data_IF_327877986912
#
_entry.id   IF_327877986912
#
_cell.length_a   1.000
_cell.length_b   1.000
_cell.length_c   1.000
_cell.angle_alpha   90.00
_cell.angle_beta   90.00
_cell.angle_gamma   90.00
#
_symmetry.space_group_name_H-M   'P 1'
#
loop_
_entity.id
_entity.type
_entity.pdbx_description
1 polymer ?
#
# COMPACT_ATOMS: atom_id res chain seq x y z
N UNK A 1 12.98 14.49 -3.14
CA UNK A 1 11.35 14.22 -2.68
C UNK A 1 10.68 15.71 -1.96
N UNK A 2 9.57 16.36 -1.93
CA UNK A 2 9.24 17.39 -0.79
C UNK A 2 8.31 16.10 -0.04
N UNK A 3 9.65 15.87 0.87
CA UNK A 3 8.75 14.58 2.38
C UNK A 3 7.79 15.55 3.11
N UNK A 4 6.50 14.98 3.16
CA UNK A 4 5.46 15.27 3.62
C UNK A 4 6.19 15.24 5.56
N UNK A 5 6.42 16.22 6.07
CA UNK A 5 6.83 15.94 8.28
C UNK A 5 5.26 15.47 8.11
N UNK A 6 5.73 14.34 9.20
CA UNK A 6 4.99 13.85 10.10
C UNK A 6 4.24 14.26 11.21
N UNK A 7 4.66 15.01 11.50
CA UNK A 7 4.49 15.80 12.58
C UNK A 7 4.11 17.67 12.55
N UNK A 8 4.03 17.95 11.40
CA UNK A 8 3.93 19.14 10.75
C UNK A 8 2.91 19.17 9.78
N UNK A 9 1.51 19.45 9.89
CA UNK A 9 0.26 19.67 8.90
C UNK A 9 0.70 20.45 7.96
N UNK A 10 0.24 20.32 6.70
CA UNK A 10 0.01 21.51 5.82
C UNK A 10 -0.85 22.56 6.64
N UNK A 11 -0.86 23.29 5.83
CA UNK A 11 -1.36 24.91 5.20
C UNK A 11 -3.05 24.76 5.28
N UNK A 12 -3.92 25.06 6.54
CA UNK A 12 -5.12 24.67 6.48
C UNK A 12 -5.50 23.28 6.73
N UNK A 13 -4.80 22.19 7.37
CA UNK A 13 -4.96 21.19 7.89
C UNK A 13 -4.70 20.95 9.24
N UNK A 14 -6.03 20.66 10.04
CA UNK A 14 -5.62 20.86 11.57
C UNK A 14 -4.86 19.80 12.25
N UNK A 15 -4.07 19.95 12.68
CA UNK A 15 -2.74 19.45 13.21
C UNK A 15 -3.04 18.09 14.28
N UNK A 16 -4.55 18.18 15.14
CA UNK A 16 -4.96 16.99 15.80
C UNK A 16 -4.76 15.79 14.28
N UNK A 17 -5.64 16.16 13.68
CA UNK A 17 -6.17 15.32 12.50
C UNK A 17 -4.94 14.38 11.87
N UNK A 18 -4.09 15.71 11.51
CA UNK A 18 -2.66 15.41 10.70
C UNK A 18 -2.10 14.62 11.77
N UNK A 19 -1.68 14.68 13.17
CA UNK A 19 -0.78 14.18 13.78
C UNK A 19 -1.37 12.73 14.84
N UNK A 20 -2.94 12.43 14.45
CA UNK A 20 -3.17 10.93 15.57
C UNK A 20 -3.71 10.43 14.29
N UNK A 21 -4.56 11.31 13.73
CA UNK A 21 -5.19 10.34 12.81
C UNK A 21 -6.25 9.33 13.41
N UNK A 22 -6.59 8.76 12.77
CA UNK A 22 -7.86 7.35 13.29
C UNK A 22 -7.17 6.03 13.18
N UNK A 23 -7.03 5.17 13.87
CA UNK A 23 -6.82 3.70 14.13
C UNK A 23 -7.87 2.81 13.42
N UNK A 24 -7.68 2.30 12.53
CA UNK A 24 -8.86 1.31 11.33
C UNK A 24 -7.80 0.18 10.81
N UNK A 25 -8.52 -0.42 9.86
CA UNK A 25 -8.08 -0.95 9.30
C UNK A 25 -8.10 -0.56 7.72
N UNK A 26 -7.65 -0.51 7.21
CA UNK A 26 -7.35 0.02 5.23
C UNK A 26 -8.86 -0.30 4.89
N UNK A 27 -9.65 0.03 4.47
CA UNK A 27 -11.13 0.15 3.48
C UNK A 27 -10.62 1.33 2.80
N UNK A 28 -12.01 0.84 1.37
CA UNK A 28 -11.94 1.58 0.36
C UNK A 28 -12.52 2.94 0.39
N UNK A 29 -12.15 3.78 -0.13
CA UNK A 29 -12.54 5.39 0.57
C UNK A 29 -11.77 6.26 1.44
N UNK A 30 -10.81 5.22 2.01
CA UNK A 30 -10.25 6.00 3.11
C UNK A 30 -9.07 6.81 2.80
N UNK A 31 -8.87 8.34 3.42
CA UNK A 31 -7.70 9.02 3.30
C UNK A 31 -6.26 7.87 4.03
N UNK A 32 -5.59 7.82 3.68
CA UNK A 32 -4.23 7.48 4.25
C UNK A 32 -3.06 8.51 4.28
N UNK A 33 -2.30 8.21 5.45
CA UNK A 33 -1.15 9.56 5.10
C UNK A 33 0.02 8.23 4.83
N UNK A 34 1.34 7.92 3.66
CA UNK A 34 1.85 7.32 3.09
C UNK A 34 3.16 7.26 3.53
N UNK A 35 4.15 6.30 4.36
CA UNK A 35 5.46 6.90 5.13
C UNK A 35 6.14 5.80 4.82
N UNK A 36 7.48 6.06 5.23
CA UNK A 36 8.69 5.25 5.02
C UNK A 36 9.73 5.70 5.73
N UNK A 37 10.46 4.93 6.57
CA UNK A 37 11.66 5.68 6.98
C UNK A 37 11.63 6.89 7.89
N UNK A 38 10.59 6.85 8.77
CA UNK A 38 9.79 8.02 9.36
C UNK A 38 9.65 9.45 8.70
N UNK A 39 9.79 9.33 7.31
CA UNK A 39 8.96 10.75 6.34
C UNK A 39 7.78 9.93 5.55
N UNK A 40 7.18 11.26 5.67
CA UNK A 40 5.75 10.90 4.73
C UNK A 40 6.17 10.80 3.00
N UNK A 41 5.41 10.30 3.06
CA UNK A 41 5.85 9.65 1.38
C UNK A 41 4.52 10.49 0.49
N UNK A 42 3.81 10.37 0.80
CA UNK A 42 2.48 11.08 0.25
C UNK A 42 1.01 10.86 1.25
N UNK A 43 0.16 10.84 -0.26
CA UNK A 43 -1.34 10.91 0.53
C UNK A 43 -1.95 10.04 -0.86
N UNK A 44 -2.85 8.66 -0.02
CA UNK A 44 -3.31 7.84 -0.86
C UNK A 44 -4.79 7.62 -0.31
N UNK A 45 -6.05 7.74 -1.29
CA UNK A 45 -7.24 6.81 -0.73
C UNK A 45 -7.30 5.13 -1.53
N UNK A 46 -7.92 4.93 -0.71
CA UNK A 46 -7.81 3.16 -0.70
C UNK A 46 -9.02 2.99 -1.62
N UNK A 47 -8.49 2.44 -3.44
CA UNK A 47 -9.13 2.15 -4.23
C UNK A 47 -9.75 0.69 -3.82
N UNK A 48 -8.99 -0.09 -3.46
CA UNK A 48 -8.85 -1.59 -3.08
C UNK A 48 -8.26 -2.57 -2.16
N UNK A 49 -8.83 -3.52 -1.43
CA UNK A 49 -8.29 -4.05 -0.50
C UNK A 49 -7.62 -5.57 -1.04
N UNK A 50 -6.26 -6.20 -0.96
CA UNK A 50 -5.84 -7.04 -1.10
C UNK A 50 -5.04 -7.57 0.09
N UNK A 51 -4.00 -9.09 -0.02
CA UNK A 51 -3.68 -9.47 1.08
C UNK A 51 -1.88 -8.63 1.03
N UNK A 52 -1.35 -8.39 2.03
CA UNK A 52 -0.34 -7.45 2.44
C UNK A 52 -0.19 -6.25 1.54
N UNK A 53 -1.31 -5.73 0.42
CA UNK A 53 -0.80 -4.50 -0.31
C UNK A 53 -2.61 -3.77 -0.32
N UNK A 54 -2.48 -2.64 -0.82
CA UNK A 54 -3.74 -2.17 -1.70
C UNK A 54 -3.50 -1.28 -2.44
N UNK A 55 -4.47 -1.12 -3.72
CA UNK A 55 -5.13 0.06 -4.53
C UNK A 55 -5.38 1.18 -4.00
N UNK A 56 -4.29 2.53 -4.15
CA UNK A 56 -4.75 3.61 -4.02
C UNK A 56 -4.95 4.30 -4.97
N UNK A 57 -5.29 5.44 -5.14
CA UNK A 57 -5.56 7.19 -6.26
C UNK A 57 -4.65 7.61 -4.94
N UNK A 58 -3.63 8.40 -6.27
CA UNK A 58 -2.67 9.52 -5.02
C UNK A 58 -3.79 10.80 -4.99
N UNK A 59 -3.29 11.35 -3.87
CA UNK A 59 -4.21 12.67 -3.31
C UNK A 59 -3.14 13.91 -3.44
N UNK A 60 -3.41 15.12 -4.43
CA UNK A 60 -2.50 16.27 -4.11
C UNK A 60 -3.47 17.17 -3.25
N UNK A 61 -2.59 17.68 -2.56
CA UNK A 61 -3.35 19.02 -1.55
C UNK A 61 -3.71 20.19 -2.42
N UNK A 62 -4.45 21.20 -1.88
CA UNK A 62 -4.63 23.18 -2.24
C UNK A 62 -3.70 23.67 -2.73
N UNK A 63 -2.58 23.31 -2.50
CA UNK A 63 -1.29 24.29 -2.41
C UNK A 63 -0.75 23.69 -3.82
N UNK A 64 -0.83 22.44 -4.14
CA UNK A 64 -0.57 21.75 -5.30
C UNK A 64 -0.57 22.20 -6.67
N UNK A 65 0.40 22.69 -7.88
CA UNK A 65 -0.45 22.74 -9.41
C UNK A 65 -1.30 21.76 -10.22
N UNK A 66 -2.44 21.32 -9.09
CA UNK A 66 -3.52 20.54 -9.64
C UNK A 66 -4.08 20.43 -11.08
N UNK A 67 -4.37 20.14 -11.81
CA UNK A 67 -4.95 19.79 -13.31
C UNK A 67 -6.26 18.78 -13.71
N UNK A 68 -7.20 18.94 -14.47
CA UNK A 68 -7.80 17.53 -14.96
C UNK A 68 -6.57 16.74 -15.52
N UNK A 69 -6.63 15.35 -15.33
CA UNK A 69 -7.86 14.70 -15.01
C UNK A 69 -8.02 14.45 -13.66
N UNK A 70 -7.68 15.25 -12.17
CA UNK A 70 -7.68 14.61 -11.01
C UNK A 70 -9.31 15.38 -10.88
N UNK A 71 -9.62 14.49 -9.92
CA UNK A 71 -11.29 14.92 -9.51
C UNK A 71 -10.75 15.88 -7.95
N UNK A 72 -12.19 16.51 -7.89
CA UNK A 72 -11.96 17.83 -6.57
C UNK A 72 -13.05 16.80 -5.96
N UNK A 73 -12.66 16.83 -4.55
CA UNK A 73 -13.23 16.35 -3.10
C UNK A 73 -13.87 18.03 -2.50
N UNK A 74 -14.44 18.58 -1.82
CA UNK A 74 -14.55 19.55 -1.11
C UNK A 74 -15.26 19.24 0.17
N UNK A 75 -15.81 18.13 0.41
CA UNK A 75 -15.74 17.34 1.78
C UNK A 75 -15.18 16.52 2.07
N UNK A 76 -14.07 17.23 3.09
CA UNK A 76 -12.83 16.03 3.38
C UNK A 76 -12.43 15.90 4.69
N UNK A 77 -11.70 14.81 5.44
CA UNK A 77 -11.83 14.77 6.58
C UNK A 77 -10.42 15.78 7.01
N UNK A 78 -9.91 16.48 5.80
CA UNK A 78 -9.02 17.21 6.66
C UNK A 78 -8.98 18.76 6.32
N UNK A 79 -10.52 19.05 6.23
CA UNK A 79 -11.20 20.29 6.23
C UNK A 79 -10.23 21.30 4.87
N UNK A 80 -10.01 20.44 3.82
CA UNK A 80 -9.45 21.49 2.81
C UNK A 80 -9.81 20.58 1.90
N UNK A 81 -10.16 20.81 0.57
CA UNK A 81 -10.44 20.46 -0.74
C UNK A 81 -9.41 19.69 -1.26
N UNK A 82 -9.58 18.34 -1.48
CA UNK A 82 -8.42 17.40 -1.97
C UNK A 82 -8.85 17.09 -3.34
N UNK A 83 -7.42 16.82 -3.69
CA UNK A 83 -7.54 15.98 -5.49
C UNK A 83 -7.25 15.01 -5.86
N UNK A 84 -7.80 13.89 -5.58
CA UNK A 84 -7.63 12.65 -5.85
C UNK A 84 -7.19 12.41 -7.46
N UNK A 85 -6.82 11.38 -8.04
CA UNK A 85 -5.83 10.93 -9.14
C UNK A 85 -6.38 9.51 -10.18
N UNK A 86 -7.77 9.63 -10.08
CA UNK A 86 -8.46 8.00 -10.71
C UNK A 86 -7.52 7.34 -11.60
N UNK A 87 -7.27 8.42 -12.34
CA UNK A 87 -5.90 7.61 -13.77
C UNK A 87 -4.84 6.94 -13.41
N UNK A 88 -4.49 7.71 -11.92
CA UNK A 88 -3.10 6.86 -11.65
C UNK A 88 -3.42 6.06 -10.55
N UNK A 89 -4.22 5.22 -10.36
CA UNK A 89 -4.50 4.09 -9.36
C UNK A 89 -3.14 3.23 -9.94
N UNK A 90 -2.76 3.08 -8.44
CA UNK A 90 -1.35 2.02 -7.95
C UNK A 90 -1.30 1.25 -6.23
N UNK A 91 -0.57 0.13 -6.90
CA UNK A 91 -0.34 -0.06 -5.87
C UNK A 91 0.90 -0.32 -4.66
N UNK A 92 0.31 -0.48 -3.41
CA UNK A 92 1.11 0.10 -2.35
C UNK A 92 1.27 -1.13 -0.99
N UNK A 93 2.87 -1.46 -0.78
CA UNK A 93 2.55 -2.43 0.09
C UNK A 93 1.94 -1.63 1.72
N UNK A 94 1.43 -2.80 2.53
CA UNK A 94 0.44 -2.43 3.63
C UNK A 94 1.57 -1.77 4.55
N UNK A 95 2.88 -1.94 4.48
CA UNK A 95 3.95 -1.21 5.75
C UNK A 95 4.11 -0.05 4.94
N UNK A 96 3.79 0.48 4.23
CA UNK A 96 3.77 2.03 3.86
C UNK A 96 2.30 2.91 4.36
N UNK A 97 1.11 2.30 4.81
CA UNK A 97 0.55 2.56 5.38
C UNK A 97 0.55 3.14 6.70
N UNK A 98 0.83 4.97 7.15
CA UNK A 98 0.90 5.16 8.44
C UNK A 98 -0.31 5.29 9.30
N UNK A 99 -1.15 6.21 9.06
CA UNK A 99 -2.58 6.69 9.35
C UNK A 99 -3.30 7.00 8.48
N UNK A 100 -4.61 6.32 8.88
CA UNK A 100 -5.75 6.74 8.11
C UNK A 100 -6.31 8.39 8.91
N UNK A 101 -6.63 8.90 7.82
CA UNK A 101 -6.80 10.25 8.19
C UNK A 101 -8.04 10.40 7.95
N UNK A 102 -8.78 10.00 6.90
CA UNK A 102 -10.22 9.60 7.49
C UNK A 102 -11.02 9.14 6.53
N UNK A 103 -12.54 9.20 6.03
CA UNK A 103 -13.30 8.55 4.83
C UNK A 103 -13.19 9.79 3.75
N UNK A 104 -12.28 9.98 2.96
CA UNK A 104 -12.93 10.98 1.70
C UNK A 104 -13.79 10.34 0.66
N UNK A 105 -14.06 9.44 0.16
CA UNK A 105 -15.04 9.01 -0.72
C UNK A 105 -15.82 7.25 -0.32
N UNK A 106 -16.85 8.05 -0.53
CA UNK A 106 -17.48 6.59 -0.26
C UNK A 106 -17.38 5.10 -1.83
N UNK A 107 -17.48 4.17 -1.46
CA UNK A 107 -16.97 2.98 -2.48
C UNK A 107 -17.97 2.81 -3.57
N UNK A 108 -18.93 3.55 -3.71
CA UNK A 108 -19.98 2.74 -4.79
C UNK A 108 -19.43 4.65 -5.24
N UNK A 109 -18.89 5.93 -4.87
CA UNK A 109 -18.75 6.71 -6.01
C UNK A 109 -17.38 7.06 -6.51
N UNK A 110 -16.32 5.77 -5.88
CA UNK A 110 -15.20 5.23 -6.01
C UNK A 110 -15.16 4.14 -7.38
N UNK A 111 -16.22 3.37 -7.39
CA UNK A 111 -16.26 2.86 -8.36
C UNK A 111 -17.08 3.39 -9.57
N UNK A 112 -17.93 4.32 -9.67
CA UNK A 112 -18.79 4.69 -10.66
C UNK A 112 -17.50 5.77 -10.79
N UNK A 113 -16.31 6.82 -10.32
CA UNK A 113 -15.83 7.58 -10.66
C UNK A 113 -14.49 6.54 -11.62
N UNK A 114 -14.10 5.43 -11.79
CA UNK A 114 -13.60 4.03 -11.98
C UNK A 114 -13.88 4.29 -13.41
N UNK A 115 -15.42 3.18 -13.24
CA UNK A 115 -16.01 3.29 -14.52
C UNK A 115 -16.05 4.22 -15.42
N UNK A 116 -16.24 5.87 -14.74
CA UNK A 116 -16.59 6.86 -16.37
C UNK A 116 -15.02 6.84 -16.74
N UNK A 117 -14.07 6.89 -16.02
CA UNK A 117 -13.28 6.94 -16.68
C UNK A 117 -12.60 5.65 -17.33
N UNK A 118 -12.73 4.65 -17.34
CA UNK A 118 -12.58 3.40 -18.17
C UNK A 118 -13.62 3.89 -19.37
N UNK A 119 -14.74 4.32 -19.81
CA UNK A 119 -15.66 4.33 -20.57
C UNK A 119 -15.38 6.07 -21.03
N UNK A 120 -14.49 6.66 -20.89
CA UNK A 120 -14.15 8.01 -21.71
C UNK A 120 -15.31 9.18 -21.04
N UNK A 121 -16.60 8.29 -20.01
CA UNK A 121 -17.44 9.49 -20.12
C UNK A 121 -17.09 10.49 -18.56
N UNK A 122 -17.86 11.68 -18.71
CA UNK A 122 -17.68 12.53 -17.06
C UNK A 122 -18.09 11.78 -16.13
N UNK A 123 -17.05 12.07 -14.82
CA UNK A 123 -17.02 11.01 -13.47
C UNK A 123 -18.11 11.80 -12.46
N UNK A 124 -18.81 11.34 -11.93
CA UNK A 124 -19.72 12.18 -10.97
C UNK A 124 -19.29 12.74 -10.34
N UNK A 125 -18.04 13.10 -9.99
CA UNK A 125 -17.16 14.19 -9.07
C UNK A 125 -16.78 14.88 -10.08
N UNK A 126 -16.43 16.23 -10.13
CA UNK A 126 -16.03 17.76 -10.37
C UNK A 126 -14.73 17.21 -11.18
N UNK A 127 -13.94 17.78 -11.99
CA UNK A 127 -12.29 17.73 -12.94
C UNK A 127 -12.29 18.87 -11.78
N UNK A 128 -10.97 18.94 -11.02
CA UNK A 128 -10.23 20.14 -10.56
C UNK A 128 -9.87 21.10 -11.75
N UNK A 129 -9.71 22.28 -10.55
CA UNK A 129 -9.57 23.46 -11.51
C UNK A 129 -8.69 23.38 -13.18
N UNK A 130 -9.11 23.82 -13.96
CA UNK A 130 -8.52 24.05 -15.11
C UNK A 130 -7.19 25.34 -14.52
N UNK A 131 -6.12 25.10 -15.15
CA UNK A 131 -4.88 26.21 -14.41
C UNK A 131 -5.01 26.85 -15.56
N UNK A 132 -4.82 28.62 -14.92
CA UNK A 132 -4.91 29.88 -15.78
C UNK A 132 -3.19 29.48 -17.09
N UNK A 133 -3.27 30.08 -18.02
CA UNK A 133 -2.23 29.75 -18.46
C UNK A 133 -0.81 29.66 -18.38
N UNK A 134 -0.76 30.81 -16.81
CA UNK A 134 0.66 31.05 -16.54
C UNK A 134 1.17 29.68 -16.02
N UNK A 135 -0.13 28.41 -15.00
CA UNK A 135 0.00 27.69 -14.76
C UNK A 135 -0.04 26.29 -15.22
N UNK A 136 -0.02 26.52 -16.54
CA UNK A 136 -0.69 24.87 -17.15
C UNK A 136 0.54 24.05 -17.42
N UNK A 137 2.08 25.15 -17.40
CA UNK A 137 2.80 24.42 -17.82
C UNK A 137 4.29 23.76 -16.00
N UNK A 138 3.63 24.33 -15.27
CA UNK A 138 3.62 24.15 -13.95
C UNK A 138 2.57 22.48 -13.58
N UNK A 139 1.02 22.34 -13.63
CA UNK A 139 0.20 21.68 -13.62
C UNK A 139 1.07 19.98 -14.46
N UNK A 140 1.18 20.16 -16.01
CA UNK A 140 1.73 19.80 -16.50
C UNK A 140 2.96 19.23 -16.01
N UNK A 141 3.99 19.59 -15.97
CA UNK A 141 5.52 19.08 -15.16
C UNK A 141 4.77 18.08 -13.68
N UNK A 142 3.75 18.86 -13.09
CA UNK A 142 3.62 18.01 -11.93
C UNK A 142 3.19 16.52 -11.64
N UNK A 143 1.90 17.12 -12.78
CA UNK A 143 1.19 15.80 -13.47
C UNK A 143 2.02 14.64 -13.80
N UNK A 144 3.13 14.80 -14.30
CA UNK A 144 4.50 14.14 -14.68
C UNK A 144 4.96 13.36 -13.30
N UNK A 145 5.86 14.38 -12.86
CA UNK A 145 6.07 14.24 -11.55
C UNK A 145 5.80 13.56 -10.51
N UNK A 146 4.32 13.12 -11.09
CA UNK A 146 3.44 12.22 -10.04
C UNK A 146 3.51 10.98 -10.11
N UNK A 147 3.71 10.97 -11.88
CA UNK A 147 3.92 9.94 -11.75
C UNK A 147 5.39 8.91 -11.70
N UNK A 148 6.38 9.68 -11.88
CA UNK A 148 8.16 9.21 -11.13
C UNK A 148 8.03 9.26 -9.45
N UNK A 149 7.14 9.81 -8.89
CA UNK A 149 7.11 9.70 -7.75
C UNK A 149 6.28 8.86 -7.08
N UNK A 150 5.20 8.22 -7.43
CA UNK A 150 4.21 6.97 -7.06
C UNK A 150 4.79 5.82 -7.77
N UNK A 151 5.66 5.46 -8.69
CA UNK A 151 6.63 4.65 -9.17
C UNK A 151 7.65 4.42 -8.19
N UNK A 152 8.31 5.18 -8.20
CA UNK A 152 9.24 4.80 -6.70
C UNK A 152 8.92 4.71 -5.38
N UNK A 153 7.62 4.87 -5.19
CA UNK A 153 7.03 4.58 -3.68
C UNK A 153 6.45 3.26 -3.60
N UNK A 154 6.05 2.69 -5.15
CA UNK A 154 5.29 1.37 -5.07
C UNK A 154 7.06 0.09 -5.29
N UNK A 155 8.17 0.53 -6.04
CA UNK A 155 9.11 -0.05 -5.54
C UNK A 155 10.09 -0.48 -3.84
N UNK A 156 9.10 0.48 -3.01
CA UNK A 156 9.61 0.45 -1.32
C UNK A 156 8.97 -1.08 -1.39
N UNK A 157 9.67 -1.84 -1.30
CA UNK A 157 9.06 -3.23 -0.60
C UNK A 157 9.35 -3.64 0.80
N UNK A 158 8.75 -4.49 1.28
CA UNK A 158 9.17 -4.81 3.08
C UNK A 158 8.08 -6.28 2.75
N UNK A 159 8.69 -7.71 3.15
CA UNK A 159 9.86 -7.71 3.52
C UNK A 159 10.43 -8.26 1.81
N UNK A 160 12.05 -7.99 1.79
CA UNK A 160 12.50 -7.95 0.34
C UNK A 160 12.35 -9.21 -0.60
N UNK A 161 12.40 -8.51 -1.80
CA UNK A 161 12.44 -9.83 -3.25
C UNK A 161 12.95 -10.80 -3.07
N UNK A 162 13.83 -11.32 -2.43
CA UNK A 162 14.73 -12.43 -1.80
C UNK A 162 13.98 -13.51 -1.10
N UNK A 163 12.87 -13.01 -0.10
CA UNK A 163 12.41 -13.91 0.46
C UNK A 163 11.36 -14.42 -0.76
N UNK A 164 10.88 -16.35 -0.05
CA UNK A 164 10.01 -17.05 -0.92
C UNK A 164 8.52 -16.20 -1.44
N UNK A 165 8.38 -16.86 -2.78
CA UNK A 165 7.58 -16.15 -3.15
C UNK A 165 6.47 -16.55 -3.59
N UNK A 166 5.16 -16.15 -4.02
CA UNK A 166 4.04 -17.01 -3.89
C UNK A 166 3.01 -15.62 -5.26
N UNK A 167 1.83 -16.53 -5.65
CA UNK A 167 1.56 -15.72 -6.80
C UNK A 167 0.36 -15.20 -6.03
N UNK A 168 0.23 -13.82 -6.83
CA UNK A 168 -1.46 -12.91 -6.12
C UNK A 168 -2.31 -13.59 -6.78
N UNK A 169 -3.29 -14.43 -5.84
CA UNK A 169 -4.35 -15.13 -5.76
C UNK A 169 -5.87 -14.62 -7.03
N UNK A 170 -6.01 -13.32 -6.72
CA UNK A 170 -6.75 -12.62 -7.12
C UNK A 170 -6.37 -12.16 -8.79
N UNK A 171 -5.03 -12.30 -8.94
CA UNK A 171 -4.43 -12.20 -10.64
C UNK A 171 -4.96 -13.38 -11.33
N UNK A 172 -4.00 -14.66 -10.31
CA UNK A 172 -4.76 -15.93 -11.23
C UNK A 172 -6.27 -15.87 -11.72
N UNK A 173 -7.04 -15.69 -10.31
CA UNK A 173 -8.82 -15.69 -11.04
C UNK A 173 -8.83 -14.38 -12.07
N UNK A 174 -8.29 -13.31 -11.67
CA UNK A 174 -8.59 -12.00 -13.18
C UNK A 174 -8.17 -12.84 -14.45
N UNK A 175 -7.15 -13.60 -14.25
CA UNK A 175 -6.89 -14.54 -15.52
C UNK A 175 -7.70 -15.96 -15.89
N UNK A 176 -8.31 -15.98 -15.22
CA UNK A 176 -10.07 -16.79 -15.17
C UNK A 176 -8.65 -18.57 -14.62
N UNK A 177 -7.96 -18.64 -14.22
CA UNK A 177 -6.97 -19.88 -13.52
C UNK A 177 -8.20 -20.87 -12.60
N UNK A 178 -8.25 -21.76 -12.73
CA UNK A 178 -8.74 -22.70 -11.95
C UNK A 178 -8.14 -23.27 -10.72
N UNK A 179 -7.68 -23.74 -9.62
CA UNK A 179 -7.04 -24.32 -9.08
C UNK A 179 -6.38 -25.95 -9.60
N UNK A 180 -7.49 -26.55 -10.29
CA UNK A 180 -6.98 -27.39 -11.03
C UNK A 180 -6.37 -27.44 -12.92
N UNK A 181 -6.64 -26.11 -13.10
CA UNK A 181 -5.68 -25.79 -14.02
C UNK A 181 -4.21 -25.56 -13.94
N UNK A 182 -3.78 -24.98 -12.51
CA UNK A 182 -2.54 -24.53 -11.74
C UNK A 182 -1.84 -26.04 -11.50
N UNK A 183 -2.63 -26.93 -11.10
CA UNK A 183 -1.90 -28.73 -11.05
C UNK A 183 -2.12 -29.13 -12.59
N UNK A 184 -2.74 -28.82 -13.48
CA UNK A 184 -1.78 -29.41 -14.50
C UNK A 184 -0.73 -28.99 -15.19
N UNK A 185 -0.78 -27.05 -15.28
CA UNK A 185 0.29 -26.51 -15.51
C UNK A 185 1.72 -26.61 -15.08
N UNK A 186 1.70 -26.56 -13.82
CA UNK A 186 3.15 -27.22 -12.87
C UNK A 186 3.13 -28.48 -12.50
N UNK A 187 2.24 -29.90 -13.20
CA UNK A 187 2.40 -30.32 -13.07
C UNK A 187 2.61 -31.29 -11.56
N UNK A 188 1.68 -30.68 -10.66
CA UNK A 188 1.82 -30.97 -9.44
C UNK A 188 0.24 -31.74 -8.95
N UNK A 189 0.39 -32.21 -7.47
CA UNK A 189 -0.54 -32.60 -6.79
C UNK A 189 -1.98 -31.84 -6.50
N UNK A 190 -3.02 -32.20 -7.01
CA UNK A 190 -3.81 -31.21 -6.51
C UNK A 190 -3.90 -30.47 -5.39
N UNK A 191 -3.96 -30.82 -4.11
CA UNK A 191 -3.84 -30.29 -2.78
C UNK A 191 -2.18 -29.25 -2.60
N UNK A 192 -1.14 -29.08 -3.39
CA UNK A 192 -0.50 -28.71 -3.46
C UNK A 192 -0.23 -27.21 -4.54
N UNK A 193 -1.15 -27.65 -5.56
CA UNK A 193 -1.60 -26.60 -6.69
C UNK A 193 -3.11 -25.67 -5.45
N UNK A 194 -3.32 -26.33 -5.18
CA UNK A 194 -4.78 -25.86 -4.23
C UNK A 194 -3.95 -24.76 -3.11
N UNK A 195 -2.98 -24.98 -2.47
CA UNK A 195 -2.15 -23.96 -1.64
C UNK A 195 -1.22 -23.31 -2.34
N UNK A 196 -1.04 -23.15 -3.52
CA UNK A 196 0.03 -22.21 -4.61
C UNK A 196 -1.34 -21.32 -5.38
N UNK A 197 -2.50 -21.86 -5.54
CA UNK A 197 -3.27 -21.12 -5.69
C UNK A 197 -3.89 -20.16 -4.91
N UNK A 198 -4.06 -20.63 -3.91
CA UNK A 198 -4.57 -19.42 -2.84
C UNK A 198 -3.26 -19.07 -1.50
N UNK A 199 -2.33 -18.22 -2.25
CA UNK A 199 -0.66 -17.97 -2.20
C UNK A 199 -0.22 -18.48 -0.39
N UNK A 200 -0.60 -19.78 -0.21
CA UNK A 200 -0.13 -20.22 0.99
C UNK A 200 1.24 -21.27 0.66
N UNK A 201 1.45 -21.74 -0.43
CA UNK A 201 2.65 -22.22 -0.64
C UNK A 201 3.51 -21.27 -1.88
N UNK A 202 4.58 -21.88 -1.14
CA UNK A 202 5.94 -20.65 -2.14
C UNK A 202 5.94 -21.83 -3.61
N UNK A 203 5.96 -20.22 -4.57
CA UNK A 203 6.46 -21.09 -6.28
C UNK A 203 8.08 -20.99 -6.29
N UNK A 204 8.63 -22.05 -7.06
CA UNK A 204 9.90 -21.89 -7.41
C UNK A 204 9.74 -20.62 -8.71
N UNK A 205 10.97 -20.06 -9.13
CA UNK A 205 11.16 -19.22 -10.38
C UNK A 205 10.86 -19.76 -11.54
N UNK A 206 10.71 -21.18 -11.80
CA UNK A 206 9.94 -21.27 -13.17
C UNK A 206 8.86 -21.46 -12.98
N UNK A 207 8.08 -21.96 -11.93
CA UNK A 207 6.61 -21.99 -11.58
C UNK A 207 6.15 -20.69 -11.84
N UNK A 208 6.79 -20.24 -11.11
CA UNK A 208 6.52 -18.46 -11.68
C UNK A 208 6.11 -17.67 -12.71
N UNK A 209 6.98 -18.34 -13.73
CA UNK A 209 7.13 -17.85 -15.02
C UNK A 209 6.18 -18.85 -15.84
N UNK A 210 5.70 -19.73 -14.88
CA UNK A 210 4.82 -20.75 -16.07
C UNK A 210 3.42 -20.12 -16.05
N UNK A 211 2.95 -19.61 -14.73
CA UNK A 211 2.04 -19.22 -14.28
C UNK A 211 1.66 -17.77 -15.06
N UNK A 212 2.96 -16.97 -15.02
CA UNK A 212 3.03 -15.71 -15.24
C UNK A 212 2.62 -16.34 -16.73
N UNK A 213 3.02 -16.89 -17.66
CA UNK A 213 3.04 -17.09 -19.24
C UNK A 213 1.49 -17.56 -19.12
N UNK A 214 0.94 -18.43 -18.70
CA UNK A 214 -0.53 -19.05 -18.30
C UNK A 214 -1.64 -18.04 -18.46
N UNK A 215 -0.94 -16.77 -17.62
CA UNK A 215 -1.74 -15.98 -17.41
C UNK A 215 -2.05 -14.41 -18.15
N UNK A 216 -0.81 -14.53 -19.08
CA UNK A 216 -0.51 -13.56 -20.39
C UNK A 216 0.29 -12.30 -19.65
N UNK A 217 0.26 -12.47 -18.58
CA UNK A 217 0.96 -11.56 -17.56
C UNK A 217 2.56 -10.92 -17.91
N UNK A 218 2.83 -9.92 -17.42
CA UNK A 218 4.24 -8.93 -17.57
C UNK A 218 4.86 -10.09 -16.74
N UNK A 219 6.54 -10.74 -16.91
CA UNK A 219 7.23 -10.90 -15.92
C UNK A 219 7.57 -10.30 -14.39
N UNK A 220 7.27 -10.88 -13.56
CA UNK A 220 7.35 -10.76 -11.49
C UNK A 220 6.17 -9.66 -11.41
N UNK A 221 5.29 -9.84 -12.42
CA UNK A 221 4.07 -8.42 -12.36
C UNK A 221 3.12 -9.49 -11.54
N UNK A 222 2.73 -11.17 -11.30
CA UNK A 222 2.17 -11.64 -10.30
C UNK A 222 2.47 -12.03 -9.04
N UNK A 223 4.19 -11.74 -8.96
CA UNK A 223 4.46 -12.64 -7.89
C UNK A 223 4.54 -11.63 -6.79
N UNK A 224 4.53 -12.58 -5.05
CA UNK A 224 3.92 -11.37 -3.88
C UNK A 224 5.13 -12.21 -3.31
N UNK A 225 5.68 -11.34 -2.38
CA UNK A 225 6.56 -11.97 -1.28
C UNK A 225 5.87 -12.83 0.17
N UNK A 226 6.27 -13.97 -0.27
CA UNK A 226 5.58 -14.77 1.12
C UNK A 226 5.71 -14.29 2.78
N UNK A 227 4.05 -13.87 2.99
CA UNK A 227 4.40 -13.35 4.14
C UNK A 227 4.34 -14.29 5.26
N UNK A 228 5.46 -14.69 6.17
CA UNK A 228 5.29 -15.60 7.18
C UNK A 228 4.28 -14.99 8.47
N UNK A 229 4.02 -15.31 9.49
CA UNK A 229 3.29 -14.74 10.23
C UNK A 229 3.76 -13.42 11.02
N UNK A 230 4.64 -14.04 11.41
CA UNK A 230 5.56 -12.19 11.48
C UNK A 230 5.34 -11.09 10.68
N UNK A 231 6.00 -11.28 9.50
CA UNK A 231 5.68 -10.24 8.42
C UNK A 231 4.13 -9.70 8.21
N UNK A 232 3.22 -10.73 8.73
CA UNK A 232 1.81 -10.45 8.12
C UNK A 232 1.42 -9.53 9.48
N UNK A 233 2.07 -9.68 10.38
CA UNK A 233 1.53 -8.80 11.40
C UNK A 233 2.52 -7.55 11.57
N UNK A 234 3.79 -7.44 11.24
CA UNK A 234 4.64 -6.33 11.53
C UNK A 234 4.36 -5.48 10.09
N UNK A 235 3.63 -6.13 8.86
CA UNK A 235 2.84 -5.13 7.54
C UNK A 235 1.41 -4.26 8.65
N UNK A 236 0.59 -5.29 9.82
CA UNK A 236 -0.07 -3.90 9.95
C UNK A 236 0.26 -2.79 10.08
N UNK A 237 -0.43 -1.58 9.62
CA UNK A 237 -0.32 -0.43 10.09
C UNK A 237 -0.51 0.10 11.65
N UNK A 238 -1.01 -0.37 12.05
CA UNK A 238 -0.83 -0.27 14.18
C UNK A 238 -0.05 -1.00 14.59
N UNK A 239 1.05 -1.07 14.01
CA UNK A 239 2.60 -1.71 14.24
C UNK A 239 3.43 -0.71 13.94
N UNK A 240 2.84 0.52 13.11
CA UNK A 240 3.72 1.60 12.23
C UNK A 240 4.56 1.80 13.49
N UNK A 241 3.85 2.46 14.45
CA UNK A 241 4.55 3.13 15.47
C UNK A 241 5.91 2.18 16.35
N UNK A 242 5.39 1.73 16.59
CA UNK A 242 6.16 0.21 17.53
C UNK A 242 7.88 0.41 16.98
N UNK A 243 7.29 0.18 14.83
CA UNK A 243 8.47 -0.06 14.22
C UNK A 243 9.62 1.52 13.93
N UNK A 244 8.61 2.06 13.95
CA UNK A 244 9.56 3.48 13.85
C UNK A 244 9.82 3.62 15.37
N UNK A 245 9.47 3.61 16.28
CA UNK A 245 10.59 3.45 18.02
C UNK A 245 11.73 2.33 18.07
N UNK A 246 11.62 1.26 17.53
CA UNK A 246 12.96 0.53 16.83
C UNK A 246 13.79 1.05 16.41
N UNK A 247 13.91 1.63 14.92
CA UNK A 247 14.46 2.38 13.91
C UNK A 247 14.92 3.23 14.70
N UNK A 248 13.97 4.21 14.96
CA UNK A 248 14.69 5.60 16.31
C UNK A 248 15.74 5.11 17.22
N UNK A 249 15.12 4.08 18.10
CA UNK A 249 16.32 3.58 19.52
C UNK A 249 17.53 3.11 18.88
N UNK A 250 17.31 2.42 17.93
CA UNK A 250 18.39 1.36 17.32
C UNK A 250 18.86 2.31 15.96
N UNK A 251 18.57 3.58 15.59
CA UNK A 251 19.38 3.92 14.88
C UNK A 251 19.21 2.81 13.25
N UNK A 252 18.45 1.96 13.08
CA UNK A 252 18.86 1.33 11.59
C UNK A 252 17.17 2.08 11.00
N UNK A 253 16.88 1.58 9.85
CA UNK A 253 16.22 1.77 8.61
C UNK A 253 14.54 0.83 9.35
N UNK A 254 13.99 1.33 8.90
CA UNK A 254 12.70 1.09 8.95
C UNK A 254 12.07 -0.65 8.40
N UNK A 255 12.88 -1.12 7.30
CA UNK A 255 13.19 -2.34 7.16
C UNK A 255 14.02 -3.04 8.22
N UNK A 256 15.19 -2.94 8.47
CA UNK A 256 16.10 -3.29 9.51
C UNK A 256 15.57 -3.53 10.56
N UNK A 257 14.41 -2.69 11.17
CA UNK A 257 13.68 -2.86 12.67
C UNK A 257 12.99 -3.80 12.63
N UNK A 258 11.78 -3.83 11.21
CA UNK A 258 11.03 -4.81 10.91
C UNK A 258 11.89 -6.36 10.70
N UNK A 259 12.68 -6.26 9.98
CA UNK A 259 13.58 -7.39 10.13
C UNK A 259 14.32 -8.03 11.36
N UNK A 260 15.10 -6.93 11.97
CA UNK A 260 15.21 -7.47 13.68
C UNK A 260 14.08 -7.52 14.26
N UNK A 261 12.61 -6.94 13.99
CA UNK A 261 11.70 -7.72 15.37
C UNK A 261 10.85 -9.26 14.77
N UNK A 262 10.88 -9.66 13.39
CA UNK A 262 10.91 -10.85 12.75
C UNK A 262 11.99 -12.00 12.80
N UNK A 263 12.70 -11.73 13.11
CA UNK A 263 13.73 -12.70 13.77
C UNK A 263 13.52 -12.85 15.34
N UNK A 264 13.84 -11.88 15.78
CA UNK A 264 13.20 -12.03 17.56
C UNK A 264 12.24 -13.13 17.72
N UNK A 265 10.58 -12.55 16.66
CA UNK A 265 9.80 -13.29 17.41
C UNK A 265 9.88 -14.60 16.72
N UNK A 266 10.74 -15.44 15.68
CA UNK A 266 11.00 -16.36 15.21
C UNK A 266 11.87 -17.27 16.61
N UNK A 267 12.71 -16.83 17.29
CA UNK A 267 13.05 -17.14 18.22
C UNK A 267 12.58 -17.69 19.05
N UNK A 268 11.42 -16.64 19.59
CA UNK A 268 10.58 -16.41 20.43
C UNK A 268 9.13 -17.70 20.32
N UNK A 269 9.38 -18.54 19.57
CA UNK A 269 8.16 -19.09 18.85
C UNK A 269 8.44 -20.84 19.91
N UNK A 270 8.99 -20.69 20.77
CA UNK A 270 9.11 -21.27 21.68
C UNK A 270 7.89 -21.60 22.83
N UNK A 271 7.51 -20.27 22.66
CA UNK A 271 6.99 -19.59 23.93
C UNK A 271 5.44 -20.00 23.74
N UNK A 272 4.90 -19.88 24.94
CA UNK A 272 2.80 -20.01 24.77
C UNK A 272 1.97 -19.67 24.86
N UNK A 273 2.59 -18.16 25.00
CA UNK A 273 2.10 -16.90 24.77
C UNK A 273 1.25 -16.88 23.37
N UNK A 274 0.53 -16.02 23.57
CA UNK A 274 -0.59 -15.53 22.28
C UNK A 274 0.48 -14.69 21.68
N UNK A 275 0.61 -14.75 19.70
CA UNK A 275 1.33 -13.85 19.03
C UNK A 275 1.32 -12.77 18.75
N UNK A 276 0.32 -11.50 19.30
CA UNK A 276 0.64 -10.63 19.38
C UNK A 276 1.13 -10.20 20.73
N UNK A 277 0.47 -11.20 21.96
CA UNK A 277 1.68 -10.60 23.16
C UNK A 277 3.10 -11.06 23.35
N UNK A 278 3.54 -11.87 22.47
CA UNK A 278 4.59 -12.45 21.78
C UNK A 278 5.52 -11.31 21.20
N UNK A 279 5.03 -10.46 20.64
CA UNK A 279 5.40 -9.32 19.42
C UNK A 279 5.07 -8.13 20.12
N UNK A 280 4.28 -7.90 20.87
CA UNK A 280 4.32 -6.75 22.21
C UNK A 280 5.79 -6.92 22.92
N UNK A 281 5.96 -8.18 23.91
CA UNK A 281 7.13 -8.43 24.46
C UNK A 281 8.55 -7.92 23.53
N UNK A 282 9.08 -8.50 22.07
CA UNK A 282 9.85 -8.41 21.54
C UNK A 282 10.12 -6.86 21.45
N UNK A 283 8.90 -6.21 21.11
CA UNK A 283 9.46 -4.59 20.81
C UNK A 283 9.76 -4.35 22.23
N UNK A 284 9.12 -4.45 23.36
CA UNK A 284 9.64 -4.05 24.53
C UNK A 284 11.05 -4.50 24.75
N UNK A 285 11.42 -5.12 24.73
CA UNK A 285 12.93 -5.90 25.00
C UNK A 285 13.90 -5.51 23.34
N UNK A 286 13.39 -5.18 22.44
CA UNK A 286 14.32 -4.46 21.68
C UNK A 286 14.12 -2.86 22.22
N UNK A 287 13.36 -2.12 22.48
CA UNK A 287 13.44 -0.69 22.94
C UNK A 287 13.94 -0.71 24.79
N UNK A 288 14.32 -1.52 25.38
CA UNK A 288 14.86 -2.24 26.47
C UNK A 288 16.35 -2.40 26.43
N UNK A 289 16.92 -2.81 25.32
CA UNK A 289 18.27 -3.07 25.53
C UNK A 289 19.11 -2.17 24.41
N UNK A 290 19.79 -1.71 25.07
CA UNK A 290 21.07 -0.53 24.88
C UNK A 290 22.05 -0.90 23.82
#
# INVERSE_FOLDING_TARGET
MSTIPLDTAPPGVDVDTWVNGAPARPAAGDLWLLSWDGHGLGLGVIASRHDGFVLVWPVSLPGDPVAPPAVQVDDTPLGVPLFPWPSRETGIGDALLHRRLGPLLAPEAMGATADAFEDGTPPPLPFAPTPPPQGADAADTYSRQLIDTWERICFIQWPAPDAAETIYTDALRAAGLAPSEVADLLNLPTDQAVAIFLGQAPVTPEQASTLEGAAQAEPGLLRAPMLDAAARKLIDPGRKAQVLAVSGHRNVSESQARDLVASQFALAARSNANADARLDAVFARLLADH
#
